data_IF_129062584531
#
_entry.id   IF_129062584531
#
_cell.length_a   1.000
_cell.length_b   1.000
_cell.length_c   1.000
_cell.angle_alpha   90.00
_cell.angle_beta   90.00
_cell.angle_gamma   90.00
#
_symmetry.space_group_name_H-M   'P 1'
#
loop_
_entity.id
_entity.type
_entity.pdbx_description
1 polymer ?
#
# COMPACT_ATOMS: atom_id res chain seq x y z
N UNK A 1 -1.56 -3.44 18.83
CA UNK A 1 -1.72 -4.75 18.30
C UNK A 1 -2.04 -3.95 16.93
N UNK A 2 -3.04 -3.66 16.42
CA UNK A 2 -3.19 -3.56 14.83
C UNK A 2 -2.57 -2.92 14.15
N UNK A 3 -1.71 -1.58 14.18
CA UNK A 3 -0.34 -0.80 14.04
C UNK A 3 0.82 -2.00 13.87
N UNK A 4 0.97 -2.57 14.85
CA UNK A 4 1.82 -3.38 14.65
C UNK A 4 1.75 -4.23 13.83
N UNK A 5 0.98 -4.70 13.28
CA UNK A 5 0.40 -5.55 12.22
C UNK A 5 0.75 -5.10 11.13
N UNK A 6 0.15 -3.73 10.70
CA UNK A 6 -0.03 -3.12 9.65
C UNK A 6 1.50 -2.61 9.56
N UNK A 7 2.44 -1.92 10.28
CA UNK A 7 4.03 -2.19 9.94
C UNK A 7 4.67 -3.33 9.82
N UNK A 8 4.48 -4.31 9.64
CA UNK A 8 4.52 -5.75 9.30
C UNK A 8 4.11 -5.97 7.85
N UNK A 9 2.86 -5.88 7.54
CA UNK A 9 2.55 -5.95 6.17
C UNK A 9 2.99 -4.82 5.35
N UNK A 10 3.43 -3.81 5.24
CA UNK A 10 3.51 -2.48 4.93
C UNK A 10 4.72 -2.48 4.28
N UNK A 11 6.02 -3.65 4.75
CA UNK A 11 7.02 -3.79 4.21
C UNK A 11 7.46 -5.04 4.05
N UNK A 12 8.56 -5.34 2.77
CA UNK A 12 8.65 -6.58 2.38
C UNK A 12 9.76 -6.89 3.32
N UNK A 13 10.17 -8.42 3.92
CA UNK A 13 11.05 -9.11 4.40
C UNK A 13 12.09 -8.89 4.00
N UNK A 14 12.98 -8.87 3.15
CA UNK A 14 13.79 -8.23 2.56
C UNK A 14 14.15 -7.07 3.75
N UNK A 15 13.89 -6.06 3.75
CA UNK A 15 13.62 -4.60 4.27
C UNK A 15 13.80 -4.89 6.14
N UNK A 16 12.81 -6.00 6.36
CA UNK A 16 12.98 -6.22 7.72
C UNK A 16 14.18 -7.01 7.95
N UNK A 17 14.86 -8.02 7.26
CA UNK A 17 15.91 -8.26 7.74
C UNK A 17 16.78 -7.36 7.45
N UNK A 18 17.40 -6.56 6.55
CA UNK A 18 18.10 -5.56 6.84
C UNK A 18 18.45 -4.61 7.35
N UNK A 19 17.16 -3.96 7.95
CA UNK A 19 16.79 -3.01 9.24
C UNK A 19 17.17 -3.62 10.92
N UNK A 20 16.59 -4.94 10.74
CA UNK A 20 16.56 -5.51 12.06
C UNK A 20 17.73 -6.89 12.25
N UNK A 21 17.50 -7.94 11.19
CA UNK A 21 17.89 -8.99 11.62
C UNK A 21 17.67 -9.32 13.37
N UNK A 22 18.42 -10.56 13.67
CA UNK A 22 18.61 -10.79 15.08
C UNK A 22 19.50 -9.80 16.12
N UNK A 23 19.00 -8.19 15.67
CA UNK A 23 19.72 -7.42 16.63
C UNK A 23 18.85 -7.39 18.21
N UNK A 24 19.55 -6.90 18.99
CA UNK A 24 19.11 -7.43 20.76
C UNK A 24 18.89 -5.75 21.01
N UNK A 25 18.02 -4.95 21.74
CA UNK A 25 18.00 -3.71 22.35
C UNK A 25 19.26 -3.82 23.14
N UNK A 26 19.70 -4.16 24.22
CA UNK A 26 20.33 -4.70 24.95
C UNK A 26 21.35 -5.81 24.98
N UNK A 27 22.39 -6.14 24.52
CA UNK A 27 23.51 -7.18 24.76
C UNK A 27 23.57 -7.90 26.19
N UNK A 28 22.71 -8.87 26.39
CA UNK A 28 23.01 -10.02 27.58
C UNK A 28 24.36 -10.81 27.46
N UNK A 29 25.17 -11.33 28.42
CA UNK A 29 25.81 -12.54 28.92
C UNK A 29 24.87 -13.40 28.99
N UNK A 30 24.60 -14.07 28.18
CA UNK A 30 23.56 -15.60 28.03
C UNK A 30 22.17 -15.63 27.15
N UNK A 31 21.69 -16.47 28.41
CA UNK A 31 20.21 -16.22 27.40
C UNK A 31 19.05 -15.96 28.82
N UNK A 32 17.83 -15.04 27.96
CA UNK A 32 16.97 -14.52 29.09
C UNK A 32 15.46 -14.61 27.93
N UNK A 33 14.59 -15.14 28.69
CA UNK A 33 13.22 -15.11 27.97
C UNK A 33 12.46 -13.73 27.92
N UNK A 34 13.19 -12.98 28.55
CA UNK A 34 12.88 -11.18 28.67
C UNK A 34 13.28 -10.70 27.63
N UNK A 35 14.77 -10.72 26.92
CA UNK A 35 15.23 -10.30 26.00
C UNK A 35 14.72 -9.81 24.65
N UNK A 36 14.99 -8.53 24.50
CA UNK A 36 14.12 -7.97 24.06
C UNK A 36 14.97 -7.58 22.00
N UNK A 37 13.96 -7.80 20.54
CA UNK A 37 15.01 -7.83 20.17
C UNK A 37 14.63 -6.01 19.55
N UNK A 38 15.21 -5.80 18.64
CA UNK A 38 14.83 -4.50 17.72
C UNK A 38 13.94 -4.32 17.52
N UNK A 39 12.92 -5.41 16.82
CA UNK A 39 11.88 -5.27 16.00
C UNK A 39 10.88 -5.27 16.67
N UNK A 40 10.70 -5.87 18.08
CA UNK A 40 9.94 -5.47 18.86
C UNK A 40 10.15 -4.19 19.59
N UNK A 41 11.07 -3.72 19.65
CA UNK A 41 11.13 -2.06 20.16
C UNK A 41 10.37 -1.12 19.29
N UNK A 42 10.55 -1.42 17.69
CA UNK A 42 9.99 -0.24 16.78
C UNK A 42 9.09 -0.78 16.72
N UNK A 43 8.00 -1.79 16.80
CA UNK A 43 6.55 -2.60 16.68
C UNK A 43 5.64 -1.97 17.60
N UNK A 44 6.17 -1.89 18.65
CA UNK A 44 5.48 -1.49 20.02
C UNK A 44 5.37 0.57 19.91
N UNK A 45 6.46 1.12 19.37
CA UNK A 45 6.68 2.07 19.14
C UNK A 45 5.62 3.12 18.40
N UNK A 46 5.13 2.11 17.02
CA UNK A 46 4.37 2.16 15.88
C UNK A 46 3.09 2.05 16.63
N UNK A 47 3.27 0.99 17.58
CA UNK A 47 1.87 0.70 18.11
C UNK A 47 1.17 2.41 19.02
N UNK A 48 2.36 2.59 20.19
CA UNK A 48 1.88 3.48 20.71
C UNK A 48 1.72 5.20 19.98
N UNK A 49 1.97 5.19 19.61
CA UNK A 49 2.30 6.50 18.54
C UNK A 49 0.71 6.27 17.37
N UNK A 50 0.53 5.48 17.35
CA UNK A 50 -0.91 5.39 16.84
C UNK A 50 -1.92 5.69 17.96
N UNK A 51 -1.61 4.51 18.59
CA UNK A 51 -2.90 5.31 19.87
C UNK A 51 -2.86 6.75 20.56
N UNK A 52 -1.50 7.01 20.26
CA UNK A 52 -1.54 8.88 20.90
C UNK A 52 -2.48 9.97 20.12
N UNK A 53 -2.45 9.81 18.24
CA UNK A 53 -2.73 10.49 17.31
C UNK A 53 -4.18 10.24 16.64
N UNK A 54 -4.44 8.75 16.79
CA UNK A 54 -6.07 8.70 16.33
C UNK A 54 -6.99 8.05 17.16
N UNK A 55 -7.52 8.34 16.57
CA UNK A 55 -9.01 7.63 17.87
C UNK A 55 -9.28 6.31 17.05
N UNK A 56 -9.60 5.73 18.48
CA UNK A 56 -10.19 3.88 17.81
C UNK A 56 -11.31 3.99 17.62
N UNK A 57 -12.94 4.64 17.54
CA UNK A 57 -13.28 4.79 16.79
C UNK A 57 -13.71 4.85 15.69
N UNK A 58 -12.69 5.86 15.07
CA UNK A 58 -12.69 6.40 13.61
C UNK A 58 -11.93 5.29 13.17
N UNK A 59 -10.59 4.62 13.44
CA UNK A 59 -10.00 3.20 12.69
C UNK A 59 -11.21 2.50 12.44
N UNK A 60 -11.61 1.99 13.43
CA UNK A 60 -12.94 0.83 13.29
C UNK A 60 -13.60 1.29 12.06
N UNK A 61 -14.49 2.52 12.27
CA UNK A 61 -15.36 3.30 11.14
C UNK A 61 -14.75 3.02 9.57
N UNK A 62 -13.64 3.66 9.58
CA UNK A 62 -12.79 3.62 8.20
C UNK A 62 -12.39 2.43 7.68
N UNK A 63 -11.76 1.31 8.51
CA UNK A 63 -11.60 0.00 7.93
C UNK A 63 -13.19 -0.73 8.02
N UNK A 64 -13.96 -0.54 8.46
CA UNK A 64 -15.40 -1.32 8.12
C UNK A 64 -15.58 -0.79 7.10
N UNK A 65 -16.08 0.72 6.54
CA UNK A 65 -16.07 1.06 5.30
C UNK A 65 -15.44 0.92 4.15
N UNK A 66 -14.17 0.26 4.72
CA UNK A 66 -13.01 0.17 3.54
C UNK A 66 -13.35 -1.33 3.23
N UNK A 67 -13.78 -2.03 4.38
CA UNK A 67 -14.04 -3.99 4.15
C UNK A 67 -15.59 -4.10 3.52
N UNK A 68 -16.35 -3.06 3.42
CA UNK A 68 -17.19 -2.83 2.38
C UNK A 68 -17.58 -2.27 1.39
N UNK A 69 -16.32 -1.62 1.07
CA UNK A 69 -16.72 -0.66 0.08
C UNK A 69 -16.98 -1.53 -1.57
N UNK A 70 -17.21 -1.69 -2.47
CA UNK A 70 -17.88 -2.35 -3.70
C UNK A 70 -18.13 -1.61 -4.32
N UNK A 71 -17.54 -1.11 -5.33
CA UNK A 71 -17.86 -0.21 -6.65
C UNK A 71 -19.01 -0.75 -7.30
N UNK A 72 -19.36 -2.03 -7.41
CA UNK A 72 -20.57 -2.47 -8.56
C UNK A 72 -22.11 -2.40 -7.54
N UNK A 73 -21.79 -1.89 -6.11
CA UNK A 73 -23.38 -2.00 -5.50
C UNK A 73 -24.04 -0.62 -5.83
N UNK A 74 -25.30 -1.71 -6.40
CA UNK A 74 -26.45 -0.25 -7.02
C UNK A 74 -25.90 -0.29 -8.11
N UNK A 75 -24.58 -0.18 -9.37
CA UNK A 75 -24.84 0.26 -10.15
C UNK A 75 -24.33 -1.14 -10.97
N UNK A 76 -24.80 -2.39 -11.14
CA UNK A 76 -25.34 -3.69 -11.81
C UNK A 76 -23.60 -4.33 -12.14
N UNK A 77 -23.18 -4.07 -11.01
CA UNK A 77 -21.83 -4.78 -10.95
C UNK A 77 -20.44 -3.78 -11.66
N UNK A 78 -19.21 -4.48 -11.28
CA UNK A 78 -18.31 -3.82 -11.25
C UNK A 78 -18.08 -2.92 -12.76
N UNK A 79 -18.30 -4.09 -13.31
CA UNK A 79 -17.66 -3.69 -15.20
C UNK A 79 -18.99 -2.09 -15.65
N UNK A 80 -20.36 -2.70 -15.04
CA UNK A 80 -21.21 -1.51 -14.84
C UNK A 80 -20.84 0.01 -14.27
N UNK A 81 -20.39 0.08 -13.10
CA UNK A 81 -19.94 1.12 -12.83
C UNK A 81 -18.49 1.42 -13.33
N UNK A 82 -17.82 0.75 -13.55
CA UNK A 82 -16.51 1.33 -14.82
C UNK A 82 -16.93 1.95 -15.99
N UNK A 83 -17.91 1.49 -16.41
CA UNK A 83 -18.43 1.90 -17.65
C UNK A 83 -18.75 3.73 -17.42
N UNK A 84 -19.37 3.88 -16.12
CA UNK A 84 -19.75 5.52 -15.85
C UNK A 84 -18.28 6.38 -15.86
N UNK A 85 -17.59 5.68 -15.69
CA UNK A 85 -16.09 6.78 -15.63
C UNK A 85 -15.78 7.03 -16.96
N UNK A 86 -15.18 8.08 -17.21
CA UNK A 86 -14.47 8.72 -18.19
C UNK A 86 -12.92 9.16 -17.90
N UNK A 87 -12.82 9.36 -17.09
CA UNK A 87 -10.96 9.90 -17.09
C UNK A 87 -10.31 8.61 -17.54
N UNK A 88 -9.21 8.56 -17.90
CA UNK A 88 -8.43 7.41 -18.32
C UNK A 88 -8.04 6.93 -16.65
N UNK A 89 -7.25 6.05 -16.92
CA UNK A 89 -6.71 5.20 -15.23
C UNK A 89 -5.25 4.77 -15.48
N UNK A 90 -4.64 5.52 -14.63
CA UNK A 90 -3.24 4.93 -14.22
C UNK A 90 -2.72 4.03 -12.95
N UNK A 91 -2.68 2.98 -13.13
CA UNK A 91 -2.65 2.32 -11.95
C UNK A 91 -1.34 1.96 -11.69
N UNK A 92 -0.19 2.39 -10.48
CA UNK A 92 1.19 2.13 -10.11
C UNK A 92 1.30 1.18 -9.34
N UNK A 93 1.53 0.10 -9.24
CA UNK A 93 2.06 -0.83 -8.37
C UNK A 93 3.08 -1.69 -8.19
N UNK A 94 3.55 -2.51 -7.51
CA UNK A 94 4.72 -2.86 -6.78
C UNK A 94 5.20 -4.01 -6.68
N UNK A 95 6.48 -5.12 -7.05
CA UNK A 95 6.13 -5.90 -7.15
C UNK A 95 6.45 -6.71 -5.69
N UNK A 96 7.19 -6.09 -4.39
CA UNK A 96 7.42 -6.68 -3.62
C UNK A 96 5.91 -6.25 -2.42
N UNK A 97 5.28 -6.13 -2.76
CA UNK A 97 4.05 -5.38 -1.98
C UNK A 97 3.12 -6.72 -1.66
N UNK A 98 3.40 -7.17 -0.30
CA UNK A 98 2.58 -7.97 0.07
C UNK A 98 1.08 -8.09 0.31
N UNK A 99 0.60 -6.30 0.45
CA UNK A 99 -0.51 -5.45 1.09
C UNK A 99 -1.38 -5.61 0.17
N UNK A 100 -1.22 -4.72 -0.83
CA UNK A 100 -1.64 -4.89 -2.67
C UNK A 100 -0.90 -5.35 -3.55
N UNK A 101 -1.14 -6.60 -3.87
CA UNK A 101 -0.35 -7.35 -4.76
C UNK A 101 -0.43 -6.23 -5.90
N UNK A 102 0.91 -6.69 -6.94
CA UNK A 102 0.56 -6.32 -8.12
C UNK A 102 -0.50 -6.69 -8.90
N UNK A 103 -0.79 -7.48 -8.98
CA UNK A 103 -1.79 -8.55 -9.67
C UNK A 103 -2.86 -7.38 -9.44
N UNK A 104 -3.16 -6.77 -8.79
CA UNK A 104 -4.91 -6.36 -8.43
C UNK A 104 -4.18 -4.91 -9.03
N UNK A 105 -3.36 -3.68 -9.24
CA UNK A 105 -2.93 -2.95 -10.05
C UNK A 105 -3.45 -3.37 -11.78
N UNK A 106 -3.18 -4.84 -11.92
CA UNK A 106 -3.44 -5.10 -13.33
C UNK A 106 -4.69 -5.45 -13.04
N UNK A 107 -5.16 -6.05 -12.80
CA UNK A 107 -6.69 -6.64 -12.56
C UNK A 107 -7.63 -4.94 -13.02
N UNK A 108 -7.05 -3.82 -12.10
CA UNK A 108 -7.46 -2.31 -12.06
C UNK A 108 -7.76 -2.17 -13.71
N UNK A 109 -6.69 -2.38 -14.19
CA UNK A 109 -6.00 -1.64 -15.46
C UNK A 109 -7.01 -3.04 -16.62
N UNK A 110 -6.83 -4.12 -16.14
CA UNK A 110 -7.77 -4.75 -17.33
C UNK A 110 -9.09 -4.61 -17.32
N UNK A 111 -9.74 -4.41 -16.41
CA UNK A 111 -11.18 -3.75 -15.71
C UNK A 111 -11.81 -2.54 -16.27
N UNK A 112 -10.81 -1.92 -16.97
CA UNK A 112 -10.78 -0.35 -17.36
C UNK A 112 -10.81 -0.15 -18.44
N UNK A 113 -9.43 -1.29 -19.41
CA UNK A 113 -9.71 -1.73 -20.92
C UNK A 113 -11.05 -1.99 -21.09
N UNK A 114 -11.51 -2.85 -20.36
CA UNK A 114 -12.62 -3.75 -20.91
C UNK A 114 -14.30 -3.17 -20.74
N UNK A 115 -13.84 -1.72 -19.85
CA UNK A 115 -15.19 -0.75 -20.12
C UNK A 115 -14.54 0.74 -21.09
N UNK A 116 -13.55 0.13 -21.81
CA UNK A 116 -13.45 1.40 -22.65
C UNK A 116 -12.71 2.59 -22.66
N UNK A 117 -12.07 2.61 -21.31
CA UNK A 117 -11.22 3.60 -20.62
C UNK A 117 -9.64 3.32 -21.27
N UNK A 118 -8.78 4.04 -21.53
CA UNK A 118 -7.26 4.48 -21.66
C UNK A 118 -7.27 4.32 -20.06
N UNK A 119 -6.35 3.22 -20.32
CA UNK A 119 -5.70 2.48 -19.12
C UNK A 119 -3.95 2.12 -18.84
N UNK A 120 -3.59 2.00 -18.33
CA UNK A 120 -2.09 1.47 -18.31
C UNK A 120 -1.82 1.87 -16.74
N UNK A 121 -0.53 0.45 -16.61
CA UNK A 121 -0.08 0.21 -15.38
C UNK A 121 1.33 0.41 -15.55
N UNK A 122 1.66 0.75 -14.00
CA UNK A 122 3.48 0.78 -14.13
C UNK A 122 4.08 0.36 -12.76
N UNK A 123 4.94 -0.76 -13.25
CA UNK A 123 5.66 -1.47 -11.97
C UNK A 123 6.43 -0.86 -11.37
N UNK A 124 6.84 -0.64 -10.05
CA UNK A 124 7.62 -0.18 -9.44
C UNK A 124 8.68 -1.81 -8.58
N UNK A 125 9.94 -1.05 -9.28
CA UNK A 125 10.62 -2.53 -8.61
C UNK A 125 11.58 -1.51 -7.34
N UNK A 126 10.90 -2.03 -6.27
CA UNK A 126 11.18 -1.94 -5.15
C UNK A 126 11.30 -3.05 -3.86
N UNK A 127 11.91 -3.01 -3.17
CA UNK A 127 11.85 -3.59 -2.00
C UNK A 127 11.28 -3.17 -0.39
N UNK A 128 10.71 -1.68 -0.91
CA UNK A 128 10.04 -1.20 0.08
C UNK A 128 8.75 -1.36 0.70
N UNK A 129 7.96 -2.63 -0.42
CA UNK A 129 6.46 -3.17 -0.49
C UNK A 129 5.56 -1.95 -0.42
N UNK A 130 4.54 -2.14 0.12
CA UNK A 130 3.64 -0.73 0.35
C UNK A 130 3.97 0.03 0.48
N UNK A 131 5.17 0.44 1.48
CA UNK A 131 5.41 2.06 1.91
C UNK A 131 6.56 2.62 0.23
N UNK A 132 6.87 1.24 -0.67
CA UNK A 132 7.66 2.09 -2.10
C UNK A 132 7.44 3.47 -2.32
N UNK A 133 5.90 3.72 -2.13
CA UNK A 133 5.01 4.98 -3.11
C UNK A 133 5.50 5.63 -2.55
N UNK A 134 6.30 5.85 -0.86
CA UNK A 134 6.26 6.87 -0.33
C UNK A 134 8.01 6.88 -0.29
N UNK A 135 8.46 6.26 -0.86
CA UNK A 135 10.49 6.47 -0.70
C UNK A 135 10.68 6.59 -2.35
N UNK A 136 10.47 5.89 -3.32
CA UNK A 136 10.52 5.79 -4.43
C UNK A 136 9.96 6.77 -5.45
N UNK A 137 10.40 8.56 -4.97
CA UNK A 137 9.71 9.56 -5.61
C UNK A 137 10.01 9.57 -6.93
N UNK A 138 11.46 9.47 -7.65
CA UNK A 138 11.49 9.28 -9.10
C UNK A 138 10.45 8.38 -9.75
N UNK A 139 10.37 7.08 -9.31
CA UNK A 139 9.68 5.65 -10.07
C UNK A 139 7.94 5.90 -10.31
N UNK A 140 8.52 7.20 -9.33
CA UNK A 140 5.88 7.35 -8.60
C UNK A 140 6.35 8.30 -9.74
N UNK A 141 6.98 9.82 -9.53
CA UNK A 141 7.15 10.71 -10.30
C UNK A 141 7.02 10.40 -11.47
N UNK A 142 8.15 10.50 -12.33
CA UNK A 142 8.02 10.21 -13.54
C UNK A 142 7.16 9.90 -14.09
N UNK A 143 6.48 8.23 -14.37
CA UNK A 143 5.04 8.04 -14.96
C UNK A 143 4.13 8.79 -14.44
N UNK A 144 4.03 9.22 -13.24
CA UNK A 144 2.98 10.38 -12.78
C UNK A 144 2.90 11.40 -13.84
N UNK A 145 3.64 12.18 -13.67
CA UNK A 145 3.63 13.51 -14.64
C UNK A 145 3.55 13.46 -16.19
N UNK A 146 4.01 12.46 -17.27
CA UNK A 146 4.14 12.03 -18.20
C UNK A 146 2.24 11.27 -18.60
N UNK A 147 2.02 10.92 -17.45
CA UNK A 147 0.18 10.46 -17.62
C UNK A 147 -0.41 11.57 -17.54
N UNK A 148 -0.40 12.35 -16.76
CA UNK A 148 -1.29 14.08 -16.45
C UNK A 148 -0.90 14.81 -17.72
N UNK A 149 -0.03 14.72 -18.46
CA UNK A 149 0.93 15.55 -19.78
C UNK A 149 0.07 14.97 -20.85
N UNK A 150 -0.33 13.98 -20.65
CA UNK A 150 -0.97 12.57 -22.06
C UNK A 150 -2.14 13.38 -21.59
N UNK A 151 -3.31 13.41 -20.52
CA UNK A 151 -4.26 13.78 -20.18
C UNK A 151 -4.38 15.24 -20.61
N UNK A 152 -3.74 16.06 -20.03
CA UNK A 152 -4.31 17.42 -20.92
C UNK A 152 -4.13 17.56 -22.10
N UNK A 153 -3.37 16.96 -23.30
CA UNK A 153 -3.41 16.86 -24.25
C UNK A 153 -4.60 16.47 -24.92
N UNK A 154 -5.68 15.53 -24.28
CA UNK A 154 -6.71 14.95 -24.74
C UNK A 154 -7.85 16.41 -24.78
N UNK A 155 -7.37 16.88 -23.56
CA UNK A 155 -8.97 18.02 -23.36
C UNK A 155 -8.29 19.88 -23.96
N UNK A 156 -7.37 19.44 -24.86
CA UNK A 156 -7.10 20.59 -25.72
C UNK A 156 -7.43 20.66 -27.43
#
# INVERSE_FOLDING_TARGET
VARMVSQITFRSDDVFTRRFGREVVEPLDGFSLWQRFEVERYLEYHGDKLVRRFDANSYLLITKAMDLHDLGRGRGGSLQAMHRMRAPVLAIGVESDILYPLYQSQEIVAAARAAGLAARSVELDSPHGHDAFLIEHDQVGTPLAAFLDDVESLDA
#
